data_IF_812818523330
#
_entry.id   IF_812818523330
#
_cell.length_a   1.000
_cell.length_b   1.000
_cell.length_c   1.000
_cell.angle_alpha   90.00
_cell.angle_beta   90.00
_cell.angle_gamma   90.00
#
_symmetry.space_group_name_H-M   'P 1'
#
loop_
_entity.id
_entity.type
_entity.pdbx_description
1 polymer ?
#
# COMPACT_ATOMS: atom_id res chain seq x y z
N UNK A 1 -2.75 -12.82 -23.31
CA UNK A 1 -2.71 -13.02 -22.26
C UNK A 1 -0.69 -12.28 -21.63
N UNK A 2 -1.02 -11.90 -20.52
CA UNK A 2 0.23 -10.75 -19.77
C UNK A 2 1.22 -12.18 -19.85
N UNK A 3 2.15 -11.88 -19.92
CA UNK A 3 3.30 -12.16 -20.05
C UNK A 3 3.77 -13.39 -18.28
N UNK A 4 3.53 -12.59 -17.62
CA UNK A 4 3.15 -13.03 -16.00
C UNK A 4 2.92 -14.71 -15.71
N UNK A 5 1.24 -14.51 -16.40
CA UNK A 5 0.78 -15.33 -16.09
C UNK A 5 0.86 -16.62 -16.94
N UNK A 6 1.72 -16.58 -18.07
CA UNK A 6 2.47 -17.57 -18.57
C UNK A 6 3.34 -18.20 -18.11
N UNK A 7 4.26 -17.71 -16.84
CA UNK A 7 4.97 -18.34 -16.28
C UNK A 7 4.02 -18.91 -15.42
N UNK A 8 3.20 -18.47 -14.40
CA UNK A 8 3.00 -19.09 -13.89
C UNK A 8 2.17 -20.64 -14.25
N UNK A 9 1.56 -20.36 -15.26
CA UNK A 9 1.00 -21.60 -15.64
C UNK A 9 2.34 -23.09 -16.28
N UNK A 10 3.40 -22.23 -16.55
CA UNK A 10 4.57 -23.22 -17.22
C UNK A 10 5.10 -24.22 -15.99
N UNK A 11 5.21 -22.80 -15.41
CA UNK A 11 6.13 -23.48 -13.56
C UNK A 11 5.40 -24.22 -12.51
N UNK A 12 4.00 -23.46 -12.42
CA UNK A 12 3.19 -24.00 -11.27
C UNK A 12 1.70 -24.58 -11.59
N UNK A 13 1.53 -25.26 -12.68
CA UNK A 13 0.53 -25.66 -13.31
C UNK A 13 -0.59 -26.30 -12.20
N UNK A 14 -0.04 -26.89 -11.27
CA UNK A 14 -0.76 -27.27 -10.09
C UNK A 14 -1.32 -26.55 -9.19
N UNK A 15 -1.02 -24.81 -8.89
CA UNK A 15 -1.53 -24.55 -8.48
C UNK A 15 -3.14 -23.28 -9.27
N UNK A 16 -3.58 -23.26 -9.25
CA UNK A 16 -4.79 -22.02 -9.10
C UNK A 16 -4.35 -20.79 -8.68
N UNK A 17 -4.73 -20.05 -9.76
CA UNK A 17 -4.77 -18.30 -9.86
C UNK A 17 -5.57 -17.72 -8.88
N UNK A 18 -5.06 -17.37 -7.77
CA UNK A 18 -6.20 -16.69 -6.80
C UNK A 18 -6.55 -15.43 -7.58
N UNK A 19 -8.19 -14.91 -7.27
CA UNK A 19 -8.45 -13.62 -7.71
C UNK A 19 -7.75 -12.38 -7.71
N UNK A 20 -6.98 -12.50 -6.22
CA UNK A 20 -5.86 -11.11 -6.18
C UNK A 20 -4.57 -11.27 -7.07
N UNK A 21 -3.90 -12.72 -7.13
CA UNK A 21 -3.00 -12.40 -8.35
C UNK A 21 -3.37 -12.31 -9.50
N UNK A 22 -5.07 -12.72 -10.15
CA UNK A 22 -5.37 -12.31 -11.55
C UNK A 22 -5.19 -11.07 -11.40
N UNK A 23 -6.09 -10.33 -10.83
CA UNK A 23 -6.19 -8.91 -11.13
C UNK A 23 -5.31 -8.06 -10.86
N UNK A 24 -3.87 -8.80 -10.21
CA UNK A 24 -2.56 -7.94 -9.90
C UNK A 24 -1.84 -8.08 -11.37
N UNK A 25 -1.88 -9.56 -12.28
CA UNK A 25 -0.89 -9.74 -13.27
C UNK A 25 -1.50 -9.25 -14.52
N UNK A 26 -3.27 -8.99 -14.02
CA UNK A 26 -3.84 -9.03 -15.74
C UNK A 26 -4.46 -7.27 -15.72
N UNK A 27 -5.00 -7.00 -14.21
CA UNK A 27 -5.62 -6.04 -14.03
C UNK A 27 -4.94 -4.46 -13.69
N UNK A 28 -3.80 -4.91 -12.69
CA UNK A 28 -2.91 -3.61 -12.56
C UNK A 28 -2.55 -2.47 -13.37
N UNK A 29 -2.30 -2.87 -14.51
CA UNK A 29 -1.67 -1.53 -15.50
C UNK A 29 -3.05 -0.62 -16.06
N UNK A 30 -4.41 -1.57 -16.09
CA UNK A 30 -5.54 -1.16 -16.44
C UNK A 30 -6.12 -0.15 -15.18
N UNK A 31 -5.67 -0.51 -14.20
CA UNK A 31 -6.35 -0.15 -12.61
C UNK A 31 -4.90 1.26 -12.43
N UNK A 32 -3.90 0.95 -12.73
CA UNK A 32 -3.24 2.56 -12.61
C UNK A 32 -3.36 3.49 -13.83
N UNK A 33 -4.03 3.25 -15.03
CA UNK A 33 -4.08 4.26 -16.12
C UNK A 33 -5.16 4.97 -15.89
N UNK A 34 -6.33 3.82 -15.25
CA UNK A 34 -8.07 3.93 -15.47
C UNK A 34 -8.75 4.77 -14.45
N UNK A 35 -7.73 4.19 -13.07
CA UNK A 35 -8.72 4.59 -12.03
C UNK A 35 -7.82 5.31 -10.82
N UNK A 36 -6.21 4.80 -10.74
CA UNK A 36 -5.36 5.35 -10.07
C UNK A 36 -5.10 6.38 -10.38
N UNK A 37 -5.47 7.42 -11.23
CA UNK A 37 -4.60 8.72 -11.84
C UNK A 37 -3.29 8.44 -12.10
N UNK A 38 -2.74 7.53 -11.92
CA UNK A 38 -1.15 7.38 -12.28
C UNK A 38 -0.55 7.39 -10.68
N UNK A 39 -1.28 6.85 -9.27
CA UNK A 39 -1.08 6.63 -8.42
C UNK A 39 -0.27 5.52 -7.99
N UNK A 40 0.27 5.06 -7.06
CA UNK A 40 1.04 3.76 -7.11
C UNK A 40 -0.38 3.16 -6.30
N UNK A 41 -0.41 1.80 -6.40
CA UNK A 41 -1.50 0.87 -5.92
C UNK A 41 -1.15 1.37 -4.12
N UNK A 42 0.03 1.29 -3.64
CA UNK A 42 0.27 1.03 -2.34
C UNK A 42 -0.56 2.49 -1.68
N UNK A 43 0.09 3.70 -2.08
CA UNK A 43 -0.84 4.95 -2.21
C UNK A 43 -2.22 5.20 -1.53
N UNK A 44 -3.26 4.08 -2.31
CA UNK A 44 -4.46 3.97 -2.19
C UNK A 44 -4.61 2.66 -1.38
N UNK A 45 -3.80 2.49 -0.48
CA UNK A 45 -4.19 0.96 0.27
C UNK A 45 -4.99 1.51 1.74
N UNK A 46 -5.81 0.12 1.93
CA UNK A 46 -6.18 0.13 3.08
C UNK A 46 -5.23 -0.21 4.04
N UNK A 47 -4.34 -0.35 4.05
CA UNK A 47 -3.00 -0.34 5.46
C UNK A 47 -3.19 1.21 6.72
N UNK A 48 -3.33 1.95 5.33
CA UNK A 48 -3.41 3.72 6.37
C UNK A 48 -4.36 3.38 7.49
N UNK A 49 -6.22 3.10 6.68
CA UNK A 49 -7.06 2.67 7.62
C UNK A 49 -7.04 1.65 8.75
N UNK A 50 -6.03 0.73 8.62
CA UNK A 50 -6.12 -0.12 9.46
C UNK A 50 -5.06 0.37 10.73
N UNK A 51 -4.20 1.01 10.31
CA UNK A 51 -3.46 1.68 11.37
C UNK A 51 -4.06 2.46 11.82
N UNK A 52 -4.79 3.30 11.06
CA UNK A 52 -5.98 4.60 12.20
C UNK A 52 -6.57 3.76 12.99
N UNK A 53 -7.05 2.33 12.20
CA UNK A 53 -7.88 1.78 13.09
C UNK A 53 -7.33 0.93 15.06
N UNK A 54 -6.25 0.93 14.53
CA UNK A 54 -4.98 0.26 15.92
C UNK A 54 -5.24 1.66 16.91
N UNK A 55 -4.66 2.93 16.15
CA UNK A 55 -4.67 4.41 17.24
C UNK A 55 -5.78 4.86 17.79
N UNK A 56 -7.30 4.38 17.06
CA UNK A 56 -8.71 4.64 17.51
C UNK A 56 -8.69 3.91 19.11
N UNK A 57 -8.34 2.45 18.82
CA UNK A 57 -8.67 1.60 20.33
C UNK A 57 -7.60 2.06 21.22
N UNK A 58 -6.37 2.66 20.71
CA UNK A 58 -5.39 2.66 21.95
C UNK A 58 -5.76 4.03 22.56
N UNK A 59 -6.40 5.25 22.13
CA UNK A 59 -6.34 6.03 22.38
C UNK A 59 -7.94 6.11 22.95
N UNK A 60 -9.15 5.63 22.96
CA UNK A 60 -10.10 5.24 23.66
C UNK A 60 -9.89 4.62 24.82
N UNK A 61 -8.85 3.61 24.58
CA UNK A 61 -8.12 3.15 26.15
C UNK A 61 -7.70 3.91 27.08
N UNK A 62 -7.02 4.73 26.58
CA UNK A 62 -5.75 5.75 27.44
C UNK A 62 -5.98 7.31 27.63
N UNK A 63 -6.14 7.67 26.68
CA UNK A 63 -6.49 8.96 26.37
C UNK A 63 -7.55 9.77 25.71
N UNK A 64 -9.20 9.11 26.24
CA UNK A 64 -10.52 9.84 26.29
C UNK A 64 -10.69 9.65 27.22
N UNK A 65 -11.85 10.28 27.95
CA UNK A 65 -12.60 10.67 29.02
C UNK A 65 -13.77 9.28 29.03
N UNK A 66 -13.55 8.68 30.14
CA UNK A 66 -14.74 7.01 30.39
C UNK A 66 -16.10 7.82 31.20
N UNK A 67 -16.57 9.26 31.38
CA UNK A 67 -17.28 9.25 32.11
C UNK A 67 -18.66 9.34 30.83
N UNK A 68 -19.04 9.74 29.79
CA UNK A 68 -19.88 9.77 28.61
C UNK A 68 -19.30 9.65 27.47
N UNK A 69 -20.33 8.65 27.13
CA UNK A 69 -19.74 8.15 25.27
C UNK A 69 -19.42 9.62 24.28
N UNK A 70 -20.33 10.45 24.49
CA UNK A 70 -20.05 11.74 23.59
C UNK A 70 -19.07 12.26 23.93
N UNK A 71 -18.42 12.50 24.60
CA UNK A 71 -17.16 13.18 24.77
C UNK A 71 -15.71 12.30 24.89
N UNK A 72 -16.06 10.84 24.93
CA UNK A 72 -14.73 9.68 24.86
C UNK A 72 -14.85 9.95 22.90
N UNK A 73 -15.69 9.67 22.50
CA UNK A 73 -15.74 10.15 20.61
C UNK A 73 -14.95 11.07 20.49
N UNK A 74 -15.18 12.23 20.81
CA UNK A 74 -15.00 13.65 20.67
C UNK A 74 -13.36 13.79 20.68
N UNK A 75 -13.06 13.43 22.04
CA UNK A 75 -11.22 13.34 22.74
C UNK A 75 -10.62 12.46 21.61
N UNK A 76 -11.23 10.94 21.25
CA UNK A 76 -10.80 10.12 20.46
C UNK A 76 -10.12 11.03 18.69
N UNK A 77 -11.41 11.85 18.54
CA UNK A 77 -11.76 12.64 17.36
C UNK A 77 -10.75 13.29 16.68
N UNK A 78 -10.61 14.29 18.29
CA UNK A 78 -9.62 15.53 18.51
C UNK A 78 -8.18 14.73 18.23
N UNK A 79 -7.75 14.11 18.66
CA UNK A 79 -6.61 13.13 18.84
C UNK A 79 -6.08 12.70 17.51
N UNK A 80 -6.97 12.17 17.12
CA UNK A 80 -6.70 11.62 15.31
C UNK A 80 -6.66 12.85 14.17
N UNK A 81 -7.30 13.79 14.33
CA UNK A 81 -6.93 15.20 13.79
C UNK A 81 -5.80 15.65 14.07
N UNK A 82 -5.43 15.96 15.50
CA UNK A 82 -3.81 16.66 15.88
C UNK A 82 -3.09 15.64 15.29
N UNK A 83 -3.65 14.36 15.28
CA UNK A 83 -2.10 13.48 14.89
C UNK A 83 -2.34 13.32 13.52
N UNK A 84 -2.82 13.59 12.52
CA UNK A 84 -2.99 13.94 11.24
C UNK A 84 -2.59 15.39 10.25
N UNK A 85 -2.63 15.89 11.30
CA UNK A 85 -2.18 17.39 11.02
C UNK A 85 -0.96 17.67 10.56
N UNK A 86 -1.01 18.08 9.22
CA UNK A 86 0.52 17.69 7.97
C UNK A 86 1.74 18.80 9.08
N UNK A 87 0.99 20.05 9.85
CA UNK A 87 2.03 21.23 10.19
C UNK A 87 2.87 20.63 11.47
N UNK A 88 1.86 19.74 12.13
CA UNK A 88 2.50 19.14 14.00
C UNK A 88 3.05 17.92 12.97
N UNK A 89 2.89 17.44 11.88
CA UNK A 89 3.50 16.02 11.71
C UNK A 89 4.90 16.82 11.22
N UNK A 90 5.16 17.85 10.40
CA UNK A 90 6.52 18.34 10.39
C UNK A 90 7.45 18.58 11.63
N UNK A 91 6.60 19.12 12.12
CA UNK A 91 7.76 19.07 13.76
C UNK A 91 8.49 17.80 14.18
N UNK A 92 7.73 16.28 13.52
CA UNK A 92 7.67 15.39 14.32
C UNK A 92 9.33 14.91 13.57
N UNK A 93 9.87 14.31 14.79
CA UNK A 93 11.45 14.25 14.27
C UNK A 93 11.29 12.54 14.19
N UNK A 94 11.36 12.21 13.00
CA UNK A 94 11.22 10.93 12.66
C UNK A 94 12.38 10.37 12.60
N UNK A 95 13.28 10.00 13.96
CA UNK A 95 14.37 8.86 13.54
C UNK A 95 14.03 8.03 12.46
N UNK A 96 15.09 8.21 11.38
CA UNK A 96 15.41 7.05 10.16
C UNK A 96 15.99 6.17 10.76
N UNK A 97 15.72 4.86 11.56
CA UNK A 97 16.03 3.37 11.85
C UNK A 97 15.67 2.91 11.13
N UNK A 98 15.53 2.55 10.08
CA UNK A 98 15.11 1.20 9.19
C UNK A 98 16.18 1.61 8.25
N UNK A 99 16.97 0.56 7.87
CA UNK A 99 17.64 0.52 6.46
C UNK A 99 16.47 0.79 5.43
N UNK A 100 17.15 1.37 4.24
CA UNK A 100 16.14 1.00 3.22
C UNK A 100 16.00 -0.43 2.69
N UNK A 101 15.42 -0.99 2.22
CA UNK A 101 15.51 -2.60 1.69
C UNK A 101 16.10 -2.47 0.18
N UNK A 102 17.03 -3.43 0.01
CA UNK A 102 17.86 -3.60 -0.89
C UNK A 102 16.98 -3.87 -2.24
N UNK A 103 16.91 -3.39 -3.42
CA UNK A 103 15.97 -2.92 -4.32
C UNK A 103 17.34 -3.06 -5.55
N UNK A 104 18.44 -3.79 -5.27
CA UNK A 104 19.32 -4.16 -6.19
C UNK A 104 18.50 -4.92 -7.58
N UNK A 105 17.53 -6.35 -7.18
CA UNK A 105 16.82 -7.03 -7.61
C UNK A 105 15.91 -6.53 -8.83
N UNK A 106 14.93 -5.89 -7.98
CA UNK A 106 14.09 -4.76 -8.83
C UNK A 106 14.18 -4.56 -9.92
N UNK A 107 15.68 -3.35 -9.78
CA UNK A 107 16.13 -2.46 -10.75
C UNK A 107 15.89 -4.10 -11.87
N UNK A 108 17.26 -5.06 -11.69
CA UNK A 108 17.45 -6.21 -12.54
C UNK A 108 15.94 -6.27 -13.19
N UNK A 109 15.06 -6.82 -12.66
CA UNK A 109 13.77 -6.91 -13.42
C UNK A 109 13.10 -6.21 -14.62
N UNK A 110 13.16 -4.65 -14.17
CA UNK A 110 13.19 -3.80 -14.88
C UNK A 110 13.74 -3.56 -16.93
N UNK A 111 15.13 -3.72 -16.49
CA UNK A 111 16.39 -3.91 -16.89
C UNK A 111 15.98 -5.09 -18.06
N UNK A 112 15.56 -6.08 -17.38
CA UNK A 112 15.17 -7.65 -18.44
C UNK A 112 13.91 -7.21 -19.27
N UNK A 113 13.02 -6.33 -18.38
CA UNK A 113 11.50 -6.48 -19.07
C UNK A 113 11.94 -5.19 -20.06
N UNK A 114 12.25 -4.44 -19.81
CA UNK A 114 12.39 -3.28 -21.04
C UNK A 114 13.68 -3.90 -22.20
N UNK A 115 14.73 -4.26 -22.15
CA UNK A 115 14.96 -5.17 -23.00
C UNK A 115 14.35 -6.60 -24.08
N UNK A 116 13.09 -6.93 -23.19
CA UNK A 116 12.48 -7.79 -24.27
C UNK A 116 11.70 -7.38 -24.85
N UNK A 117 11.15 -6.22 -24.58
CA UNK A 117 10.27 -4.95 -25.19
C UNK A 117 10.74 -4.48 -26.63
N UNK A 118 11.43 -4.38 -27.00
CA UNK A 118 12.96 -3.60 -27.39
C UNK A 118 12.97 -4.87 -28.85
N UNK A 119 12.80 -6.04 -28.37
CA UNK A 119 12.96 -7.53 -29.52
C UNK A 119 11.56 -7.98 -30.39
N UNK A 120 10.78 -7.23 -29.55
CA UNK A 120 9.39 -7.39 -30.15
C UNK A 120 9.06 -6.35 -31.27
N UNK A 121 9.31 -5.39 -31.55
CA UNK A 121 9.05 -4.52 -32.17
C UNK A 121 10.23 -4.31 -33.99
N UNK A 122 10.62 -5.61 -33.87
CA UNK A 122 11.13 -5.96 -35.08
C UNK A 122 10.45 -6.71 -35.97
#
# INVERSE_FOLDING_TARGET
MPRDLRIHFNNFSWAHVTPTLHKLLVHAPQIFADHNDGFGLEELSEEGLESCSKLFRRYRERLSRKFNFEDNVKDVFVRLISQSDPILASFRNITKNDPEPDLSELKSCQDILVNSLSITTL
#
